data_IF_786408483618
#
_entry.id   IF_786408483618
#
_cell.length_a   1.000
_cell.length_b   1.000
_cell.length_c   1.000
_cell.angle_alpha   90.00
_cell.angle_beta   90.00
_cell.angle_gamma   90.00
#
_symmetry.space_group_name_H-M   'P 1'
#
loop_
_entity.id
_entity.type
_entity.pdbx_description
1 polymer ?
#
# COMPACT_ATOMS: atom_id res chain seq x y z
N UNK A 1 11.22 3.71 30.64
CA UNK A 1 10.15 4.70 29.51
C UNK A 1 9.63 3.61 28.60
N UNK A 2 7.71 4.21 28.57
CA UNK A 2 7.13 2.70 27.84
C UNK A 2 7.73 2.92 26.20
N UNK A 3 7.85 1.75 25.26
CA UNK A 3 8.33 1.75 24.51
C UNK A 3 7.09 1.46 23.71
N UNK A 4 6.50 3.05 23.35
CA UNK A 4 5.78 2.73 21.91
C UNK A 4 5.96 2.21 20.51
N UNK A 5 5.27 1.10 21.02
CA UNK A 5 5.35 0.34 19.33
C UNK A 5 4.78 0.90 18.21
N UNK A 6 5.91 1.77 17.50
CA UNK A 6 5.86 2.24 16.09
C UNK A 6 5.72 1.12 15.21
N UNK A 7 5.46 0.25 15.03
CA UNK A 7 4.88 -1.10 14.12
C UNK A 7 3.59 -1.10 14.27
N UNK A 8 3.00 -0.81 15.48
CA UNK A 8 1.33 -1.37 15.46
C UNK A 8 0.31 0.07 14.79
N UNK A 9 1.32 1.22 14.40
CA UNK A 9 0.68 2.71 14.12
C UNK A 9 0.89 2.45 12.49
N UNK A 10 2.20 1.71 12.14
CA UNK A 10 1.95 1.86 10.70
C UNK A 10 1.42 0.64 10.15
N UNK A 11 1.65 -0.68 10.41
CA UNK A 11 1.01 -2.16 9.98
C UNK A 11 -0.78 -1.21 10.18
N UNK A 12 -1.52 -0.73 11.22
CA UNK A 12 -2.26 -0.15 11.00
C UNK A 12 -3.26 0.65 9.60
N UNK A 13 -1.96 1.56 9.83
CA UNK A 13 -2.06 2.30 8.86
C UNK A 13 -2.28 1.91 7.26
N UNK A 14 -1.42 0.89 6.84
CA UNK A 14 -1.19 0.08 6.07
C UNK A 14 -2.70 -0.86 6.04
N UNK A 15 -2.91 -0.99 6.80
CA UNK A 15 -4.18 -1.85 6.76
C UNK A 15 -5.71 -1.14 6.36
N UNK A 16 -5.66 0.18 7.05
CA UNK A 16 -6.54 0.91 6.66
C UNK A 16 -6.60 1.48 5.38
N UNK A 17 -5.63 1.48 4.52
CA UNK A 17 -6.13 1.40 3.20
C UNK A 17 -7.14 0.57 2.17
N UNK A 18 -7.07 -0.72 3.16
CA UNK A 18 -8.04 -1.55 2.67
C UNK A 18 -9.41 -0.90 2.46
N UNK A 19 -10.41 -1.04 1.62
CA UNK A 19 -12.04 -0.42 1.86
C UNK A 19 -13.02 -1.37 2.98
N UNK A 20 -13.76 -0.75 2.78
CA UNK A 20 -14.19 -1.28 4.46
C UNK A 20 -14.98 -2.63 3.31
N UNK A 21 -15.85 -2.10 1.70
CA UNK A 21 -16.39 -3.04 1.51
C UNK A 21 -15.58 -4.16 0.53
N UNK A 22 -14.24 -4.42 0.76
CA UNK A 22 -13.42 -5.42 0.75
C UNK A 22 -13.61 -6.71 1.72
N UNK A 23 -13.57 -5.68 3.12
CA UNK A 23 -14.21 -6.49 4.17
C UNK A 23 -15.02 -7.54 4.43
N UNK A 24 -15.89 -6.79 3.81
CA UNK A 24 -17.44 -7.52 3.31
C UNK A 24 -17.39 -8.64 2.79
N UNK A 25 -16.76 -8.55 1.49
CA UNK A 25 -16.79 -9.14 0.23
C UNK A 25 -15.63 -10.87 0.75
N UNK A 26 -14.55 -10.30 1.69
CA UNK A 26 -14.22 -11.11 2.46
C UNK A 26 -14.61 -12.03 3.35
N UNK A 27 -15.47 -11.96 4.10
CA UNK A 27 -15.92 -12.37 4.88
C UNK A 27 -17.42 -12.94 4.47
N UNK A 28 -17.82 -12.62 3.22
CA UNK A 28 -18.66 -13.06 2.48
C UNK A 28 -18.33 -14.71 1.79
N UNK A 29 -17.27 -14.43 1.53
CA UNK A 29 -16.43 -15.13 0.47
C UNK A 29 -16.15 -16.56 1.29
N UNK A 30 -15.50 -16.14 2.51
CA UNK A 30 -15.21 -16.81 3.63
C UNK A 30 -16.19 -17.90 4.01
N UNK A 31 -17.19 -17.27 4.64
CA UNK A 31 -18.41 -17.81 4.94
C UNK A 31 -19.32 -18.84 3.98
N UNK A 32 -19.42 -18.28 2.70
CA UNK A 32 -19.32 -18.75 1.70
C UNK A 32 -18.84 -20.55 1.13
N UNK A 33 -17.40 -19.82 1.18
CA UNK A 33 -16.50 -21.15 1.37
C UNK A 33 -17.10 -22.53 2.45
N UNK A 34 -16.76 -22.03 3.59
CA UNK A 34 -17.41 -22.56 4.69
C UNK A 34 -18.63 -23.75 4.39
N UNK A 35 -19.75 -23.01 4.22
CA UNK A 35 -21.03 -23.79 4.50
C UNK A 35 -20.72 -24.51 3.03
N UNK A 36 -20.31 -24.28 1.76
CA UNK A 36 -20.27 -25.12 0.86
C UNK A 36 -19.83 -26.38 0.89
N UNK A 37 -18.90 -26.23 1.95
CA UNK A 37 -17.99 -27.35 2.16
C UNK A 37 -18.56 -28.35 3.02
N UNK A 38 -19.42 -27.56 3.76
CA UNK A 38 -20.35 -27.84 5.13
C UNK A 38 -21.61 -28.60 4.07
N UNK A 39 -22.19 -27.98 3.56
CA UNK A 39 -23.13 -28.92 2.44
C UNK A 39 -22.74 -29.47 1.65
N UNK A 40 -21.21 -29.81 1.35
CA UNK A 40 -20.95 -31.10 0.83
C UNK A 40 -20.66 -32.13 1.24
N UNK A 41 -20.27 -31.83 2.81
CA UNK A 41 -19.95 -32.98 3.42
C UNK A 41 -21.33 -34.00 3.96
N UNK A 42 -22.49 -32.98 4.02
CA UNK A 42 -23.82 -33.53 4.62
C UNK A 42 -24.45 -34.34 2.78
N UNK A 43 -24.20 -33.59 1.72
CA UNK A 43 -24.72 -34.98 0.51
C UNK A 43 -23.85 -35.98 0.07
N UNK A 44 -22.67 -35.93 0.26
CA UNK A 44 -21.73 -37.23 -0.08
C UNK A 44 -21.73 -38.48 1.19
N UNK A 45 -22.19 -39.75 1.26
CA UNK A 45 -21.79 -40.69 2.22
C UNK A 45 -21.01 -41.18 2.23
N UNK A 46 -19.95 -40.91 1.79
CA UNK A 46 -18.32 -41.58 2.16
C UNK A 46 -17.53 -39.93 2.11
N UNK A 47 -17.79 -39.40 3.09
CA UNK A 47 -16.82 -38.34 3.26
C UNK A 47 -15.91 -38.63 4.78
N UNK A 48 -14.32 -37.95 4.34
CA UNK A 48 -13.62 -38.47 5.16
C UNK A 48 -14.27 -37.65 6.72
N UNK A 49 -13.19 -37.75 7.63
CA UNK A 49 -13.73 -37.19 8.98
C UNK A 49 -14.07 -35.95 9.05
N UNK A 50 -15.44 -35.89 9.56
CA UNK A 50 -15.52 -33.92 9.91
C UNK A 50 -14.42 -33.35 10.10
N UNK A 51 -13.77 -33.32 11.08
CA UNK A 51 -12.42 -32.35 11.55
C UNK A 51 -11.18 -32.25 9.90
N UNK A 52 -11.36 -33.32 9.34
CA UNK A 52 -10.50 -33.16 7.91
C UNK A 52 -11.16 -31.90 7.23
N UNK A 53 -12.70 -32.22 6.67
CA UNK A 53 -13.27 -31.15 6.27
C UNK A 53 -13.12 -29.96 6.17
N UNK A 54 -14.06 -29.50 7.78
CA UNK A 54 -13.50 -28.21 8.70
C UNK A 54 -12.19 -27.72 8.40
N UNK A 55 -10.98 -27.95 8.82
CA UNK A 55 -9.86 -27.65 8.58
C UNK A 55 -9.08 -27.46 7.69
N UNK A 56 -9.64 -27.90 5.94
CA UNK A 56 -9.77 -27.94 4.57
C UNK A 56 -10.29 -26.44 4.34
N UNK A 57 -11.84 -26.42 4.83
CA UNK A 57 -12.58 -25.03 4.46
C UNK A 57 -12.22 -24.00 5.49
N UNK A 58 -11.51 -23.87 6.95
CA UNK A 58 -11.33 -22.80 7.33
C UNK A 58 -9.36 -22.23 6.35
N UNK A 59 -8.86 -23.56 5.84
CA UNK A 59 -7.27 -23.31 5.52
C UNK A 59 -7.82 -22.48 3.83
N UNK A 60 -9.10 -23.28 3.17
CA UNK A 60 -9.11 -22.65 1.59
C UNK A 60 -9.92 -21.52 2.09
N UNK A 61 -10.59 -21.04 2.59
CA UNK A 61 -11.44 -19.73 3.01
C UNK A 61 -10.80 -18.64 3.33
N UNK A 62 -9.59 -19.29 4.51
CA UNK A 62 -8.97 -17.88 4.60
C UNK A 62 -7.86 -17.50 3.79
N UNK A 63 -7.33 -18.74 2.87
CA UNK A 63 -6.18 -18.54 1.22
C UNK A 63 -7.40 -17.50 0.38
N UNK A 64 -8.76 -17.63 0.36
CA UNK A 64 -9.37 -17.38 -0.23
C UNK A 64 -9.95 -15.62 0.09
N UNK A 65 -10.43 -15.39 1.42
CA UNK A 65 -10.70 -14.59 1.42
C UNK A 65 -9.70 -13.38 1.87
N UNK A 66 -7.99 -14.07 2.37
CA UNK A 66 -6.84 -13.36 1.81
C UNK A 66 -6.64 -12.77 0.26
N UNK A 67 -6.51 -13.69 -0.76
CA UNK A 67 -6.76 -13.47 -2.09
C UNK A 67 -7.89 -12.18 -2.18
N UNK A 68 -8.58 -11.95 -2.14
CA UNK A 68 -10.50 -11.00 -2.13
C UNK A 68 -9.51 -9.53 -1.44
N UNK A 69 -8.63 -9.61 -0.40
CA UNK A 69 -8.25 -8.38 0.29
C UNK A 69 -7.50 -7.87 -0.37
N UNK A 70 -6.25 -8.92 -1.47
CA UNK A 70 -5.58 -8.44 -1.93
C UNK A 70 -6.11 -7.75 -3.30
N UNK A 71 -7.21 -8.19 -4.03
CA UNK A 71 -7.62 -7.93 -4.67
C UNK A 71 -8.23 -6.72 -4.52
N UNK A 72 -8.76 -6.16 -3.65
CA UNK A 72 -9.62 -4.64 -2.59
C UNK A 72 -8.12 -3.84 -2.58
N UNK A 73 -6.69 -4.16 -2.23
CA UNK A 73 -5.34 -3.60 -1.85
C UNK A 73 -5.69 -3.41 -3.14
N UNK A 74 -5.07 -4.12 -4.62
CA UNK A 74 -4.68 -3.59 -5.29
C UNK A 74 -5.65 -2.57 -6.17
N UNK A 75 -7.11 -2.30 -6.09
CA UNK A 75 -8.57 -1.60 -6.43
C UNK A 75 -7.65 -0.11 -6.04
N UNK A 76 -7.53 -0.43 -4.69
CA UNK A 76 -7.03 0.92 -3.92
C UNK A 76 -5.91 1.37 -4.26
N UNK A 77 -4.81 0.51 -4.63
CA UNK A 77 -3.34 1.33 -4.61
C UNK A 77 -3.10 1.53 -5.96
N UNK A 78 -3.97 0.93 -7.12
CA UNK A 78 -4.08 0.94 -8.64
C UNK A 78 -4.19 2.96 -8.66
N UNK A 79 -5.61 3.22 -8.01
CA UNK A 79 -6.26 4.58 -7.99
C UNK A 79 -5.29 5.92 -6.76
N UNK A 80 -4.43 5.11 -6.00
CA UNK A 80 -3.57 6.27 -5.71
C UNK A 80 -2.43 6.41 -6.75
N UNK A 81 -1.85 5.02 -7.37
CA UNK A 81 -1.08 5.68 -8.55
C UNK A 81 -1.14 6.50 -9.53
N UNK A 82 -2.66 6.90 -9.52
CA UNK A 82 -3.22 7.57 -10.65
C UNK A 82 -3.68 6.48 -12.17
N UNK A 83 -3.73 4.86 -11.88
CA UNK A 83 -3.44 4.13 -12.91
C UNK A 83 -4.92 4.01 -12.77
N UNK A 84 -5.57 3.27 -14.23
CA UNK A 84 -7.03 3.02 -14.14
C UNK A 84 -7.16 1.67 -13.28
N UNK A 85 -8.08 2.18 -12.19
CA UNK A 85 -8.56 0.82 -11.07
C UNK A 85 -8.98 -0.19 -11.60
N UNK A 86 -10.47 -0.22 -12.40
CA UNK A 86 -10.65 -1.15 -13.13
C UNK A 86 -9.75 -2.63 -13.98
N UNK A 87 -8.58 -1.92 -15.19
CA UNK A 87 -7.84 -2.37 -16.39
C UNK A 87 -7.13 -3.22 -15.05
N UNK A 88 -6.41 -2.59 -13.62
CA UNK A 88 -5.63 -3.16 -12.81
C UNK A 88 -6.21 -4.58 -12.37
N UNK A 89 -7.57 -3.98 -11.86
CA UNK A 89 -8.07 -5.40 -10.99
C UNK A 89 -8.85 -6.55 -12.17
N UNK A 90 -8.89 -6.10 -12.98
CA UNK A 90 -9.80 -7.43 -13.89
C UNK A 90 -8.26 -8.40 -13.98
N UNK A 91 -6.91 -7.20 -14.55
CA UNK A 91 -6.28 -8.35 -14.91
C UNK A 91 -5.81 -9.15 -13.45
N UNK A 92 -5.79 -8.61 -12.56
CA UNK A 92 -5.32 -9.63 -11.08
C UNK A 92 -6.50 -10.42 -10.97
N UNK A 93 -7.86 -10.06 -11.54
CA UNK A 93 -8.91 -11.21 -11.53
C UNK A 93 -8.73 -12.48 -12.34
N UNK A 94 -8.72 -12.00 -13.73
CA UNK A 94 -9.13 -13.01 -14.57
C UNK A 94 -7.90 -13.90 -15.55
N UNK A 95 -6.21 -13.38 -14.83
CA UNK A 95 -5.08 -13.85 -15.00
C UNK A 95 -4.90 -15.06 -13.97
N UNK A 96 -4.52 -15.90 -14.27
CA UNK A 96 -4.55 -17.41 -13.34
C UNK A 96 -3.23 -17.39 -12.48
N UNK A 97 -3.46 -17.85 -11.42
CA UNK A 97 -2.15 -18.74 -10.82
C UNK A 97 -1.59 -16.97 -10.27
N UNK A 98 -2.49 -16.08 -9.50
CA UNK A 98 -2.12 -14.91 -9.34
C UNK A 98 -1.11 -14.36 -10.05
N UNK A 99 -0.99 -14.69 -11.44
CA UNK A 99 0.14 -13.72 -12.17
C UNK A 99 -0.79 -12.19 -12.29
N UNK A 100 -1.78 -11.96 -12.26
CA UNK A 100 -2.19 -10.31 -12.59
C UNK A 100 -1.68 -9.83 -11.52
N UNK A 101 -1.66 -10.53 -10.18
CA UNK A 101 -1.18 -9.65 -8.98
C UNK A 101 0.43 -9.47 -9.00
N UNK A 102 0.87 -10.54 -9.14
CA UNK A 102 2.59 -10.34 -9.76
C UNK A 102 2.82 -9.08 -10.48
N UNK A 103 1.82 -8.86 -11.79
CA UNK A 103 2.53 -8.42 -13.02
C UNK A 103 2.05 -6.69 -12.37
N UNK A 104 0.96 -7.11 -11.87
CA UNK A 104 0.33 -5.50 -10.97
C UNK A 104 1.98 -4.74 -10.23
N UNK A 105 2.54 -5.95 -9.01
CA UNK A 105 3.90 -5.90 -8.40
C UNK A 105 5.14 -5.09 -9.60
N UNK A 106 4.96 -5.80 -10.16
CA UNK A 106 6.05 -5.33 -11.11
C UNK A 106 6.06 -4.13 -11.61
N UNK A 107 4.77 -3.63 -12.45
CA UNK A 107 4.43 -2.88 -13.26
C UNK A 107 4.21 -1.35 -12.62
N UNK A 108 3.83 -1.68 -11.45
CA UNK A 108 3.16 -0.36 -10.78
C UNK A 108 4.05 0.77 -10.86
N UNK A 109 3.69 2.24 -10.92
CA UNK A 109 4.15 3.43 -11.14
C UNK A 109 4.51 3.93 -9.43
N UNK A 110 5.35 4.37 -9.32
CA UNK A 110 5.41 4.97 -8.60
C UNK A 110 4.77 5.86 -7.74
N UNK A 111 4.33 6.32 -6.41
CA UNK A 111 2.82 6.92 -6.04
C UNK A 111 3.51 8.78 -6.42
N UNK A 112 2.23 9.52 -7.08
CA UNK A 112 2.31 10.43 -7.06
C UNK A 112 2.37 11.81 -5.61
N UNK A 113 3.42 12.67 -5.74
CA UNK A 113 3.45 13.59 -4.63
C UNK A 113 2.31 14.44 -4.99
N UNK A 114 1.64 15.67 -3.81
CA UNK A 114 1.31 16.56 -4.36
C UNK A 114 2.17 17.60 -3.76
N UNK A 115 2.16 18.72 -4.50
CA UNK A 115 3.42 20.03 -4.05
C UNK A 115 2.89 20.71 -3.23
N UNK A 116 3.31 20.78 -2.01
CA UNK A 116 2.59 21.38 -0.86
C UNK A 116 2.28 22.98 -1.21
N UNK A 117 3.23 23.43 -1.77
CA UNK A 117 2.87 25.35 -1.95
C UNK A 117 2.09 25.12 -2.92
N UNK A 118 1.70 24.67 -4.04
CA UNK A 118 0.34 25.00 -5.41
C UNK A 118 -0.72 23.81 -5.04
N UNK A 119 -0.93 22.50 -4.65
CA UNK A 119 -1.11 21.77 -4.58
C UNK A 119 -0.90 20.38 -5.66
N UNK A 120 -0.38 21.16 -6.71
CA UNK A 120 -0.22 20.42 -8.04
C UNK A 120 0.30 18.89 -7.84
N UNK A 121 0.08 18.17 -8.76
CA UNK A 121 0.02 16.75 -8.63
C UNK A 121 1.54 16.35 -9.31
N UNK A 122 2.59 15.93 -8.74
CA UNK A 122 4.24 15.87 -9.35
C UNK A 122 4.29 14.47 -9.27
N UNK A 123 5.10 13.97 -10.20
CA UNK A 123 5.45 12.59 -10.41
C UNK A 123 6.84 12.44 -9.62
N UNK A 124 7.00 11.58 -8.62
CA UNK A 124 8.31 11.31 -7.67
C UNK A 124 9.44 11.78 -8.10
N UNK A 125 10.27 11.99 -8.47
CA UNK A 125 12.39 12.52 -8.54
C UNK A 125 12.16 14.04 -9.02
N UNK A 126 10.58 14.13 -9.45
CA UNK A 126 11.33 15.83 -9.69
C UNK A 126 12.01 16.66 -8.93
N UNK A 127 12.75 17.74 -9.04
CA UNK A 127 13.63 18.54 -8.28
C UNK A 127 12.73 19.57 -8.05
N UNK A 128 11.91 20.02 -8.96
CA UNK A 128 10.98 21.33 -8.76
C UNK A 128 9.41 21.50 -9.49
N UNK A 129 8.72 21.46 -8.77
CA UNK A 129 7.36 21.56 -9.53
C UNK A 129 7.25 22.17 -10.76
N UNK A 130 6.44 21.91 -11.66
CA UNK A 130 6.38 22.06 -13.01
C UNK A 130 5.46 23.39 -13.06
N UNK A 131 4.25 23.59 -11.90
CA UNK A 131 3.41 24.68 -11.74
C UNK A 131 3.69 25.68 -11.00
N UNK A 132 4.69 25.54 -9.75
CA UNK A 132 5.07 27.01 -9.20
C UNK A 132 6.56 27.16 -8.73
N UNK A 133 7.47 26.38 -9.59
CA UNK A 133 8.80 25.94 -9.28
C UNK A 133 8.87 26.35 -8.11
N UNK A 134 8.22 25.92 -6.97
CA UNK A 134 8.89 25.19 -5.87
C UNK A 134 9.72 24.03 -5.52
N UNK A 135 10.51 23.84 -4.90
CA UNK A 135 12.07 23.10 -5.03
C UNK A 135 11.52 21.68 -4.19
N UNK A 136 11.04 20.85 -4.74
CA UNK A 136 10.37 19.24 -4.07
C UNK A 136 11.84 18.11 -3.76
N UNK A 137 13.14 18.81 -3.88
CA UNK A 137 13.95 17.67 -3.34
C UNK A 137 14.73 18.96 -2.58
N UNK A 138 15.31 18.40 -1.72
CA UNK A 138 16.10 19.32 -0.87
C UNK A 138 17.84 18.94 -1.64
N UNK A 139 18.74 19.87 -1.44
CA UNK A 139 20.46 19.95 -2.35
C UNK A 139 21.55 20.12 -1.06
N UNK A 140 22.23 19.39 -1.30
CA UNK A 140 23.60 19.59 0.12
C UNK A 140 23.98 20.93 0.03
N UNK A 141 24.03 21.71 1.07
CA UNK A 141 24.22 23.02 1.28
C UNK A 141 25.75 22.97 0.52
N UNK A 142 26.77 22.40 1.13
CA UNK A 142 28.39 22.23 0.64
C UNK A 142 28.48 21.94 -0.78
N UNK A 143 27.61 21.07 -1.39
CA UNK A 143 28.17 20.88 -2.52
C UNK A 143 27.23 20.99 -4.08
N UNK A 144 26.08 21.71 -3.41
CA UNK A 144 24.61 22.48 -4.05
C UNK A 144 24.07 20.81 -5.05
N UNK A 145 24.75 19.66 -4.98
CA UNK A 145 24.01 18.57 -5.70
C UNK A 145 22.83 18.21 -5.13
N UNK A 146 21.76 17.70 -5.63
CA UNK A 146 20.17 17.37 -5.25
C UNK A 146 20.77 16.04 -4.15
N UNK A 147 19.58 15.67 -3.53
CA UNK A 147 19.76 14.74 -2.21
C UNK A 147 18.21 14.28 -2.20
N UNK A 148 19.04 12.96 -1.78
CA UNK A 148 16.96 12.35 -1.08
C UNK A 148 16.48 12.87 -0.08
N UNK A 149 15.47 13.01 0.17
CA UNK A 149 14.50 13.20 1.37
C UNK A 149 14.60 11.85 2.22
N UNK A 150 15.62 12.11 3.31
CA UNK A 150 15.59 10.83 4.55
C UNK A 150 17.59 10.63 4.47
N UNK A 151 18.18 11.20 2.93
CA UNK A 151 19.71 10.65 3.45
C UNK A 151 20.14 11.88 4.43
N UNK A 152 20.95 11.43 5.62
CA UNK A 152 21.77 11.54 6.60
C UNK A 152 22.88 12.43 6.07
N UNK A 153 23.96 11.92 5.00
CA UNK A 153 24.71 12.42 4.22
C UNK A 153 25.42 12.53 3.07
N UNK A 154 25.52 13.48 2.66
CA UNK A 154 25.09 13.90 0.71
C UNK A 154 26.68 12.47 0.38
N UNK A 155 26.17 11.87 -0.79
CA UNK A 155 26.46 10.64 -1.31
C UNK A 155 27.45 11.08 -2.44
N UNK A 156 27.40 12.79 -2.74
CA UNK A 156 28.83 12.98 -3.51
C UNK A 156 29.66 13.91 -2.54
N UNK A 157 29.95 14.14 -1.38
CA UNK A 157 30.67 15.29 -0.95
C UNK A 157 30.90 14.68 0.97
N UNK A 158 30.19 13.83 1.00
CA UNK A 158 30.00 13.01 2.40
C UNK A 158 29.92 14.10 3.61
N UNK A 159 29.59 15.21 3.19
CA UNK A 159 28.72 16.38 4.53
C UNK A 159 27.40 15.80 5.38
N UNK A 160 27.63 15.91 6.52
CA UNK A 160 25.94 15.93 7.14
C UNK A 160 24.95 16.70 6.35
N UNK A 161 23.71 16.34 6.22
CA UNK A 161 22.44 17.03 5.47
C UNK A 161 21.81 17.69 6.68
N UNK A 162 21.53 17.13 7.84
CA UNK A 162 21.07 17.45 9.03
C UNK A 162 21.29 18.75 9.57
N UNK A 163 22.70 19.04 9.44
CA UNK A 163 23.52 20.42 10.02
C UNK A 163 22.98 21.37 8.74
N UNK A 164 23.02 21.29 7.51
CA UNK A 164 21.68 22.51 6.81
C UNK A 164 20.47 22.44 6.96
N UNK A 165 19.78 21.99 8.13
CA UNK A 165 18.25 21.86 8.53
C UNK A 165 17.79 23.60 9.27
N UNK A 166 19.06 23.80 9.83
CA UNK A 166 18.58 24.88 10.79
C UNK A 166 17.81 26.23 10.13
N UNK A 167 17.89 26.28 8.76
CA UNK A 167 17.69 27.52 8.26
C UNK A 167 16.43 27.94 7.44
N UNK A 168 15.87 26.66 7.57
CA UNK A 168 14.49 26.96 7.07
C UNK A 168 13.61 26.69 7.96
N UNK A 169 13.46 28.04 8.39
CA UNK A 169 12.06 28.74 9.53
C UNK A 169 10.92 28.01 8.58
N UNK A 170 10.11 27.05 9.33
CA UNK A 170 8.30 26.82 8.94
C UNK A 170 7.64 27.85 10.29
N UNK A 171 7.41 29.15 9.82
CA UNK A 171 6.32 29.70 10.35
C UNK A 171 5.18 29.10 11.22
N UNK A 172 5.42 28.92 12.90
CA UNK A 172 4.45 28.35 13.76
C UNK A 172 3.19 28.82 13.08
N UNK A 173 1.97 27.69 13.24
CA UNK A 173 0.42 28.45 12.83
C UNK A 173 0.42 29.04 13.97
N UNK A 174 -0.03 30.20 14.12
CA UNK A 174 -1.16 30.97 14.96
C UNK A 174 -2.15 30.36 15.39
N UNK A 175 -1.88 29.94 16.74
CA UNK A 175 -2.74 30.22 17.89
C UNK A 175 -4.13 31.05 18.19
N UNK A 176 -5.17 31.17 17.63
CA UNK A 176 -5.99 32.71 18.23
C UNK A 176 -7.45 31.90 18.52
#
# INVERSE_FOLDING_TARGET
>A
MPVRNETSTRFMDEVRIISPWAFFIALLGFVAAVVGLAVAAHADKNHPSMAVMVAFGIVAGTALAGYILLIGYVNRDAGRRGMSRVLWTLLAIFIPNALGIVLYFILRKPRILNCPQCGALVEPGFGFCPRCRHRLSPVCPQCQRGVHVGDKFCPYCGSDLAAGVNAVSVPAPNQG
#
